data_IF_751707651265
#
_entry.id   IF_751707651265
#
_cell.length_a   1.000
_cell.length_b   1.000
_cell.length_c   1.000
_cell.angle_alpha   90.00
_cell.angle_beta   90.00
_cell.angle_gamma   90.00
#
_symmetry.space_group_name_H-M   'P 1'
#
loop_
_entity.id
_entity.type
_entity.pdbx_description
1 polymer ?
#
# COMPACT_ATOMS: atom_id res chain seq x y z
N UNK A 1 -54.96 -5.06 27.13
CA UNK A 1 -53.64 -4.74 27.53
C UNK A 1 -53.18 -5.75 27.44
N UNK A 2 -51.79 -6.03 26.73
CA UNK A 2 -51.08 -5.36 25.89
C UNK A 2 -50.30 -5.97 24.83
N UNK A 3 -50.10 -4.87 23.87
CA UNK A 3 -49.46 -5.46 22.61
C UNK A 3 -48.65 -6.39 22.25
N UNK A 4 -48.89 -7.25 21.64
CA UNK A 4 -47.55 -8.12 20.64
C UNK A 4 -47.12 -7.44 19.30
N UNK A 5 -45.82 -6.92 19.47
CA UNK A 5 -45.32 -6.49 18.53
C UNK A 5 -44.64 -7.70 17.45
N UNK A 6 -45.34 -7.55 16.44
CA UNK A 6 -44.95 -8.68 15.30
C UNK A 6 -43.65 -7.77 14.24
N UNK A 7 -42.65 -8.57 14.95
CA UNK A 7 -41.57 -7.78 14.07
C UNK A 7 -41.34 -8.23 12.61
N UNK A 8 -41.73 -7.29 11.76
CA UNK A 8 -42.25 -8.10 10.18
C UNK A 8 -40.59 -8.09 9.75
N UNK A 9 -39.91 -9.67 9.65
CA UNK A 9 -39.07 -9.55 9.24
C UNK A 9 -39.04 -9.66 7.81
N UNK A 10 -39.12 -8.64 6.81
CA UNK A 10 -39.22 -8.75 5.47
C UNK A 10 -38.19 -9.90 4.91
N UNK A 11 -38.68 -11.12 4.42
CA UNK A 11 -37.65 -11.87 3.67
C UNK A 11 -37.00 -11.00 2.75
N UNK A 12 -35.97 -10.58 2.82
CA UNK A 12 -35.38 -10.14 1.93
C UNK A 12 -35.65 -11.48 0.35
N UNK A 13 -36.33 -10.72 -0.59
CA UNK A 13 -36.32 -11.70 -2.05
C UNK A 13 -34.86 -11.66 -2.61
N UNK A 14 -34.52 -13.00 -2.67
CA UNK A 14 -33.29 -13.26 -3.67
C UNK A 14 -33.01 -13.21 -4.97
N UNK A 15 -34.42 -12.49 -5.45
CA UNK A 15 -34.03 -11.72 -6.92
C UNK A 15 -33.93 -10.70 -7.07
N UNK A 16 -33.84 -9.96 -5.61
CA UNK A 16 -32.72 -8.15 -6.39
C UNK A 16 -31.14 -8.60 -7.24
N UNK A 17 -30.73 -8.15 -7.97
CA UNK A 17 -29.33 -8.09 -8.58
C UNK A 17 -29.16 -6.88 -7.88
N UNK A 18 -27.86 -6.87 -7.12
CA UNK A 18 -26.76 -6.09 -6.77
C UNK A 18 -27.10 -4.57 -7.45
N UNK A 19 -27.29 -3.30 -6.98
CA UNK A 19 -26.91 -2.37 -8.12
C UNK A 19 -26.01 -2.52 -8.77
N UNK A 20 -26.66 -2.56 -10.35
CA UNK A 20 -25.60 -3.00 -11.28
C UNK A 20 -24.98 -1.26 -11.88
N UNK A 21 -23.62 -1.39 -11.20
CA UNK A 21 -23.34 -0.10 -11.34
C UNK A 21 -23.53 0.69 -12.92
N UNK A 22 -24.04 1.61 -12.68
CA UNK A 22 -24.35 2.34 -14.25
C UNK A 22 -23.34 2.38 -15.18
N UNK A 23 -23.48 1.92 -16.25
CA UNK A 23 -22.17 2.00 -17.10
C UNK A 23 -22.36 3.96 -17.79
N UNK A 24 -20.89 3.91 -17.38
CA UNK A 24 -21.23 5.41 -18.16
C UNK A 24 -21.27 6.06 -19.59
N UNK A 25 -21.99 6.35 -19.99
CA UNK A 25 -22.57 6.97 -21.18
C UNK A 25 -22.00 8.13 -21.52
N UNK A 26 -20.82 7.86 -23.20
CA UNK A 26 -20.50 9.29 -23.20
C UNK A 26 -20.51 9.63 -24.76
N UNK A 27 -21.65 10.81 -25.42
CA UNK A 27 -22.03 11.31 -26.46
C UNK A 27 -20.73 11.25 -27.04
N UNK A 28 -20.63 11.20 -28.84
CA UNK A 28 -19.95 10.90 -29.32
C UNK A 28 -18.85 13.17 -29.70
N UNK A 29 -20.40 13.47 -29.55
CA UNK A 29 -20.06 15.28 -29.81
C UNK A 29 -18.95 15.88 -28.45
N UNK A 30 -19.11 15.12 -27.34
CA UNK A 30 -18.51 15.36 -25.75
C UNK A 30 -16.96 14.71 -26.21
N UNK A 31 -16.48 13.76 -26.39
CA UNK A 31 -15.51 12.84 -26.54
C UNK A 31 -14.90 14.23 -27.85
N UNK A 32 -14.94 14.63 -28.70
CA UNK A 32 -14.62 15.24 -29.81
C UNK A 32 -14.40 17.28 -29.35
N UNK A 33 -15.31 17.70 -28.54
CA UNK A 33 -15.29 19.09 -28.01
C UNK A 33 -14.80 19.00 -26.82
N UNK A 34 -14.37 17.98 -25.75
CA UNK A 34 -13.74 17.81 -24.51
C UNK A 34 -12.61 17.08 -24.42
N UNK A 35 -11.96 16.31 -25.28
CA UNK A 35 -11.00 15.07 -25.15
C UNK A 35 -9.97 15.13 -24.06
N UNK A 36 -10.03 16.19 -23.23
CA UNK A 36 -8.33 16.75 -22.18
C UNK A 36 -9.40 16.51 -20.53
N UNK A 37 -10.54 17.26 -21.02
CA UNK A 37 -11.45 17.37 -19.37
C UNK A 37 -11.68 16.01 -19.42
N UNK A 38 -12.39 14.99 -20.29
CA UNK A 38 -12.94 13.89 -20.62
C UNK A 38 -11.64 13.14 -19.59
N UNK A 39 -10.29 12.72 -20.14
CA UNK A 39 -9.39 11.96 -19.60
C UNK A 39 -9.17 12.52 -18.08
N UNK A 40 -9.33 13.54 -17.56
CA UNK A 40 -9.13 14.12 -16.31
C UNK A 40 -10.39 13.61 -15.32
N UNK A 41 -11.66 13.56 -15.89
CA UNK A 41 -13.46 13.17 -14.88
C UNK A 41 -12.70 11.43 -15.03
N UNK A 42 -12.38 11.09 -16.11
CA UNK A 42 -12.23 9.32 -15.83
C UNK A 42 -11.17 9.33 -15.36
N UNK A 43 -10.48 9.81 -15.01
CA UNK A 43 -9.00 9.15 -14.51
C UNK A 43 -9.07 10.11 -12.76
N UNK A 44 -9.94 10.83 -12.69
CA UNK A 44 -10.46 11.40 -10.86
C UNK A 44 -10.61 10.50 -9.85
N UNK A 45 -9.75 9.87 -8.92
CA UNK A 45 -9.87 9.48 -8.05
C UNK A 45 -11.34 9.56 -6.78
N UNK A 46 -11.14 11.00 -6.82
CA UNK A 46 -12.50 11.54 -6.14
C UNK A 46 -13.77 11.56 -6.48
N UNK A 47 -13.80 10.84 -7.87
CA UNK A 47 -15.28 11.05 -8.12
C UNK A 47 -15.92 9.41 -8.82
N UNK A 48 -16.78 9.59 -8.45
CA UNK A 48 -17.44 8.21 -8.44
C UNK A 48 -18.22 8.11 -10.11
N UNK A 49 -18.44 6.56 -10.36
CA UNK A 49 -19.25 6.55 -11.61
C UNK A 49 -20.29 7.56 -12.10
N UNK A 50 -21.47 7.72 -10.98
CA UNK A 50 -22.51 8.78 -11.10
C UNK A 50 -22.27 10.12 -11.26
N UNK A 51 -21.07 10.63 -10.38
CA UNK A 51 -20.49 12.13 -10.08
C UNK A 51 -19.75 12.08 -11.65
N UNK A 52 -19.25 11.17 -12.21
CA UNK A 52 -18.56 11.25 -13.74
C UNK A 52 -19.20 11.55 -14.69
N UNK A 53 -20.63 10.77 -14.81
CA UNK A 53 -21.69 10.65 -15.30
C UNK A 53 -22.37 12.63 -15.16
N UNK A 54 -22.38 12.56 -14.54
CA UNK A 54 -23.06 14.08 -14.02
C UNK A 54 -22.10 15.01 -14.50
N UNK A 55 -21.06 15.49 -14.29
CA UNK A 55 -20.05 15.66 -14.84
C UNK A 55 -20.31 16.27 -16.50
N UNK A 56 -19.67 15.07 -17.38
CA UNK A 56 -20.03 14.77 -18.29
C UNK A 56 -21.20 15.41 -18.96
N UNK A 57 -22.86 15.21 -18.14
CA UNK A 57 -23.67 16.09 -19.06
C UNK A 57 -23.53 17.78 -18.68
N UNK A 58 -22.98 18.07 -17.52
CA UNK A 58 -22.94 19.12 -17.69
C UNK A 58 -21.85 19.98 -18.59
N UNK A 59 -20.88 19.56 -18.96
CA UNK A 59 -19.51 20.63 -19.77
C UNK A 59 -20.28 21.10 -21.57
N UNK A 60 -21.67 20.52 -21.94
CA UNK A 60 -21.86 21.52 -23.32
C UNK A 60 -22.72 22.91 -22.22
N UNK A 61 -22.90 22.36 -21.29
CA UNK A 61 -23.49 23.83 -20.51
C UNK A 61 -22.60 24.88 -19.50
N UNK A 62 -21.20 24.68 -19.54
CA UNK A 62 -20.11 24.93 -18.79
C UNK A 62 -19.76 26.48 -19.81
N UNK A 63 -19.44 27.33 -18.83
CA UNK A 63 -18.62 28.82 -20.15
C UNK A 63 -17.11 28.15 -19.85
N UNK A 64 -16.36 28.65 -20.59
CA UNK A 64 -15.14 29.03 -20.99
C UNK A 64 -14.23 28.89 -19.82
N UNK A 65 -14.76 30.04 -18.91
CA UNK A 65 -13.95 30.11 -17.42
C UNK A 65 -14.49 29.18 -16.76
N UNK A 66 -15.72 28.11 -16.69
CA UNK A 66 -15.92 27.18 -15.25
C UNK A 66 -14.83 26.17 -16.14
N UNK A 67 -15.06 25.59 -17.47
CA UNK A 67 -14.26 24.59 -17.86
C UNK A 67 -12.80 24.61 -17.46
N UNK A 68 -11.96 26.18 -17.46
CA UNK A 68 -10.81 25.89 -17.50
C UNK A 68 -10.71 25.98 -15.52
N UNK A 69 -11.50 26.39 -14.61
CA UNK A 69 -11.63 26.48 -13.37
C UNK A 69 -11.84 24.85 -12.67
N UNK A 70 -12.85 24.04 -13.64
CA UNK A 70 -12.47 22.64 -13.79
C UNK A 70 -11.24 21.29 -13.93
N UNK A 71 -10.66 22.07 -15.08
CA UNK A 71 -9.54 21.22 -15.83
C UNK A 71 -8.04 21.97 -14.72
N UNK A 72 -8.06 23.07 -14.18
CA UNK A 72 -7.14 23.56 -12.92
C UNK A 72 -7.10 22.63 -11.70
N UNK A 73 -8.49 22.42 -11.39
CA UNK A 73 -8.91 21.46 -10.03
C UNK A 73 -8.61 20.03 -10.18
N UNK A 74 -8.85 19.28 -11.59
CA UNK A 74 -8.53 17.88 -11.58
C UNK A 74 -7.57 18.07 -11.87
N UNK A 75 -6.62 18.89 -12.85
CA UNK A 75 -4.90 18.82 -12.63
C UNK A 75 -4.48 18.62 -11.83
N UNK A 76 -4.60 20.12 -10.65
CA UNK A 76 -3.63 20.01 -9.60
C UNK A 76 -4.08 18.64 -8.52
N UNK A 77 -5.46 18.09 -8.91
CA UNK A 77 -5.88 16.74 -7.64
C UNK A 77 -4.59 15.94 -8.45
N UNK A 78 -4.60 15.84 -9.83
CA UNK A 78 -3.43 14.75 -10.24
C UNK A 78 -2.55 14.35 -9.40
N UNK A 79 -1.97 16.12 -9.57
CA UNK A 79 -0.37 16.18 -9.52
C UNK A 79 -0.30 16.26 -8.03
N UNK A 80 -1.43 16.47 -7.13
CA UNK A 80 -0.75 16.05 -5.64
C UNK A 80 -1.18 14.53 -5.09
N UNK A 81 -2.17 14.15 -5.68
CA UNK A 81 -1.62 12.19 -5.81
C UNK A 81 -0.46 11.87 -6.42
N UNK A 82 0.07 12.30 -7.33
CA UNK A 82 1.47 11.93 -8.13
C UNK A 82 2.32 12.48 -6.51
N UNK A 83 2.50 12.84 -6.12
CA UNK A 83 3.58 13.91 -5.54
C UNK A 83 3.39 13.61 -3.97
N UNK A 84 2.20 12.55 -3.77
CA UNK A 84 1.58 11.64 -2.86
C UNK A 84 2.53 10.53 -2.80
N UNK A 85 2.27 9.86 -4.23
CA UNK A 85 2.75 8.58 -4.69
C UNK A 85 4.47 8.56 -4.55
N UNK A 86 4.65 9.51 -5.07
CA UNK A 86 5.92 9.52 -5.30
C UNK A 86 6.84 9.67 -3.34
N UNK A 87 6.04 10.36 -2.39
CA UNK A 87 6.98 10.23 -1.13
C UNK A 87 6.68 9.10 -0.36
N UNK A 88 5.47 8.63 -0.57
CA UNK A 88 5.17 6.93 0.02
C UNK A 88 6.04 5.85 -0.94
N UNK A 89 6.31 6.26 -2.06
CA UNK A 89 7.52 4.97 -2.76
C UNK A 89 9.20 5.26 -2.54
N UNK A 90 8.92 6.53 -1.66
CA UNK A 90 10.41 6.55 -1.41
C UNK A 90 10.64 6.72 0.11
N UNK A 91 9.55 6.62 0.95
CA UNK A 91 9.58 6.58 2.17
C UNK A 91 9.69 4.79 2.06
N UNK A 92 8.61 3.80 1.27
CA UNK A 92 9.15 2.50 1.69
C UNK A 92 10.47 1.58 1.29
N UNK A 93 11.29 2.67 0.15
CA UNK A 93 12.25 2.27 -0.13
C UNK A 93 13.15 2.34 1.21
N UNK A 94 13.06 3.50 1.76
CA UNK A 94 14.59 4.01 2.62
C UNK A 94 14.25 3.15 3.66
N UNK A 95 13.09 2.80 4.09
CA UNK A 95 12.73 1.64 5.60
C UNK A 95 13.30 0.42 5.02
N UNK A 96 13.03 -0.10 3.75
CA UNK A 96 13.31 -1.43 2.84
C UNK A 96 14.80 -1.53 3.39
N UNK A 97 15.67 -0.35 2.57
CA UNK A 97 16.95 -0.36 3.07
C UNK A 97 17.50 -0.33 4.08
N UNK A 98 16.66 0.14 5.75
CA UNK A 98 17.62 0.21 6.55
C UNK A 98 16.93 -0.60 7.45
N UNK A 99 15.73 -1.51 7.57
CA UNK A 99 15.64 -2.88 7.50
C UNK A 99 16.91 -4.19 7.41
N UNK A 100 17.32 -3.61 6.27
CA UNK A 100 18.07 -4.80 5.17
C UNK A 100 19.85 -4.52 6.22
N UNK A 101 20.01 -3.45 5.97
CA UNK A 101 21.13 -2.91 6.60
C UNK A 101 21.03 -3.52 7.80
N UNK A 102 19.94 -3.47 9.37
CA UNK A 102 19.93 -3.84 10.43
C UNK A 102 20.00 -5.25 10.20
N UNK A 103 19.95 -6.33 9.40
CA UNK A 103 19.19 -7.21 8.95
C UNK A 103 21.17 -7.69 9.16
N UNK A 104 21.53 -7.31 8.27
CA UNK A 104 23.12 -7.80 7.47
C UNK A 104 24.12 -7.42 9.00
N UNK A 105 23.99 -6.50 9.43
CA UNK A 105 24.37 -5.77 11.00
C UNK A 105 24.10 -6.89 11.96
N UNK A 106 23.00 -7.30 12.07
CA UNK A 106 22.62 -8.50 13.46
C UNK A 106 22.97 -9.92 13.28
N UNK A 107 23.17 -10.13 11.66
CA UNK A 107 23.91 -11.51 11.55
C UNK A 107 25.45 -11.46 11.60
N UNK A 108 26.16 -10.27 11.07
CA UNK A 108 27.33 -10.02 11.05
C UNK A 108 28.16 -10.50 12.51
N UNK A 109 26.96 -9.61 13.65
CA UNK A 109 27.10 -9.96 15.02
C UNK A 109 26.70 -10.67 15.84
N UNK A 110 25.95 -11.59 15.18
CA UNK A 110 26.01 -12.78 15.76
C UNK A 110 26.73 -14.27 14.95
N UNK A 111 27.32 -13.72 13.86
CA UNK A 111 28.45 -14.28 13.29
C UNK A 111 29.96 -14.37 13.86
N UNK A 112 29.85 -12.83 14.98
CA UNK A 112 30.82 -12.80 15.81
C UNK A 112 31.13 -13.52 16.40
N UNK A 113 29.78 -13.69 16.94
CA UNK A 113 29.65 -13.77 18.74
C UNK A 113 29.90 -15.51 18.53
N UNK A 114 29.26 -16.19 17.51
CA UNK A 114 29.55 -17.57 17.36
C UNK A 114 31.16 -18.02 17.22
N UNK A 115 31.74 -17.34 16.39
CA UNK A 115 33.52 -17.50 16.41
C UNK A 115 34.04 -17.06 17.70
N UNK A 116 33.69 -16.16 18.40
CA UNK A 116 34.38 -15.80 19.76
C UNK A 116 34.07 -17.12 20.93
N UNK A 117 32.75 -17.85 20.90
CA UNK A 117 32.10 -18.88 21.94
C UNK A 117 33.02 -19.95 21.41
N UNK A 118 33.29 -20.40 20.01
CA UNK A 118 33.78 -21.50 19.41
C UNK A 118 35.06 -21.19 19.45
N UNK A 119 36.08 -20.37 19.58
CA UNK A 119 37.29 -20.06 19.78
C UNK A 119 37.81 -20.49 21.57
N UNK A 120 36.73 -19.60 21.80
CA UNK A 120 37.02 -20.00 23.73
C UNK A 120 36.59 -21.46 24.37
N UNK A 121 35.62 -21.83 23.17
CA UNK A 121 35.69 -23.34 24.08
C UNK A 121 36.69 -24.42 23.64
N UNK A 122 37.42 -23.95 22.36
CA UNK A 122 38.43 -24.67 21.59
C UNK A 122 39.42 -24.50 22.35
N UNK A 123 39.93 -23.37 23.04
CA UNK A 123 41.28 -23.09 24.17
C UNK A 123 41.05 -23.62 25.48
N UNK A 124 39.56 -24.07 25.77
CA UNK A 124 39.56 -24.58 27.31
C UNK A 124 39.90 -26.34 27.12
N UNK A 125 39.14 -26.23 26.17
CA UNK A 125 39.19 -28.03 25.79
C UNK A 125 40.84 -28.22 25.22
N UNK A 126 41.79 -27.72 24.15
CA UNK A 126 42.76 -27.70 24.54
C UNK A 126 43.63 -27.47 25.79
N UNK A 127 43.40 -26.29 26.62
CA UNK A 127 43.73 -26.38 28.01
C UNK A 127 43.66 -27.67 29.11
N UNK A 128 42.48 -28.34 28.53
CA UNK A 128 42.49 -29.30 29.81
C UNK A 128 43.21 -30.64 29.08
N UNK A 129 43.18 -30.22 27.50
CA UNK A 129 43.94 -31.79 27.00
C UNK A 129 45.37 -31.64 27.17
N UNK A 130 45.96 -30.10 27.67
CA UNK A 130 47.03 -30.29 27.97
C UNK A 130 47.94 -30.88 29.19
N UNK A 131 46.68 -29.91 30.29
CA UNK A 131 47.05 -30.74 31.46
C UNK A 131 47.08 -32.20 31.53
N UNK A 132 46.26 -32.42 30.86
CA UNK A 132 45.92 -34.14 31.16
C UNK A 132 47.30 -34.45 30.78
N UNK A 133 48.20 -34.82 29.43
CA UNK A 133 49.20 -35.07 29.11
C UNK A 133 50.17 -34.67 29.47
N UNK A 134 50.13 -33.30 30.44
CA UNK A 134 51.49 -33.58 31.27
C UNK A 134 51.51 -33.87 32.79
N UNK A 135 50.67 -34.38 32.71
CA UNK A 135 50.28 -35.49 34.24
C UNK A 135 50.74 -37.09 33.64
N UNK A 136 50.18 -37.41 32.64
CA UNK A 136 50.71 -38.56 32.11
C UNK A 136 52.13 -38.44 32.43
N UNK A 137 52.95 -37.24 31.57
CA UNK A 137 54.50 -37.36 30.92
C UNK A 137 55.64 -37.39 32.93
N UNK A 138 54.14 -36.71 33.58
CA UNK A 138 55.73 -36.49 35.28
C UNK A 138 54.93 -37.68 35.71
N UNK A 139 53.93 -38.68 35.61
CA UNK A 139 53.57 -39.74 36.52
C UNK A 139 54.38 -40.72 36.04
N UNK A 140 55.66 -41.26 34.82
CA UNK A 140 56.29 -41.82 34.28
C UNK A 140 57.89 -41.37 35.09
#
# INVERSE_FOLDING_TARGET
MQSTWVILFTMADPATPPPTAAALTIPEEIKQKFPEILQLILGSESMNTEERQYWINILPIMTPEQLKNLQEILVNEREQLKAIDAKYAKEVGAIGQEQFIQQIGSERRKRREKREQAESSARQDESSRTEDVLKEIEGK
#
